data_IF_539112482082
#
_entry.id   IF_539112482082
#
_cell.length_a   1.000
_cell.length_b   1.000
_cell.length_c   1.000
_cell.angle_alpha   90.00
_cell.angle_beta   90.00
_cell.angle_gamma   90.00
#
_symmetry.space_group_name_H-M   'P 1'
#
loop_
_entity.id
_entity.type
_entity.pdbx_description
1 polymer ?
#
# COMPACT_ATOMS: atom_id res chain seq x y z
N UNK A 1 8.60 -4.56 3.84
CA UNK A 1 7.53 -5.02 3.13
C UNK A 1 6.92 -6.31 4.63
N UNK A 2 5.25 -5.22 4.77
CA UNK A 2 4.76 -6.04 5.91
C UNK A 2 3.66 -7.19 5.49
N UNK A 3 3.27 -7.69 6.14
CA UNK A 3 1.68 -8.59 6.06
C UNK A 3 -0.05 -7.77 6.39
N UNK A 4 0.49 -6.82 7.05
CA UNK A 4 -0.31 -5.65 7.35
C UNK A 4 -1.54 -5.84 6.27
N UNK A 5 -2.29 -6.17 6.40
CA UNK A 5 -3.89 -6.27 5.78
C UNK A 5 -4.89 -5.86 6.08
N UNK A 6 -4.70 -5.50 7.92
CA UNK A 6 -6.14 -4.75 8.49
C UNK A 6 -5.78 -3.93 8.72
N UNK A 7 -6.68 -2.51 9.51
CA UNK A 7 -6.50 -1.30 9.90
C UNK A 7 -5.75 -1.20 11.16
N UNK A 8 -5.84 -2.60 11.90
CA UNK A 8 -5.43 -2.22 13.15
C UNK A 8 -4.06 -2.81 13.20
N UNK A 9 -3.58 -3.84 11.92
CA UNK A 9 -2.16 -4.07 11.78
C UNK A 9 -1.18 -2.83 10.87
N UNK A 10 -1.79 -1.96 10.35
CA UNK A 10 -1.35 -1.21 9.83
C UNK A 10 -1.09 0.01 10.78
N UNK A 11 -1.64 0.26 11.81
CA UNK A 11 -1.76 1.18 12.77
C UNK A 11 -0.50 0.93 13.67
N UNK A 12 -0.35 -0.29 13.65
CA UNK A 12 0.83 -1.03 14.58
C UNK A 12 2.26 -1.09 14.17
N UNK A 13 1.98 -1.07 12.52
CA UNK A 13 2.96 -1.31 12.20
C UNK A 13 3.69 0.11 11.56
N UNK A 14 3.08 1.02 11.28
CA UNK A 14 3.12 2.63 10.76
C UNK A 14 3.43 3.55 12.38
N UNK A 15 2.83 3.15 13.69
CA UNK A 15 3.15 3.78 14.89
C UNK A 15 4.94 2.91 15.41
N UNK A 16 4.73 1.80 14.90
CA UNK A 16 6.46 1.07 15.35
C UNK A 16 7.45 2.04 14.64
N UNK A 17 7.14 2.33 13.20
CA UNK A 17 8.11 2.81 12.30
C UNK A 17 8.50 4.16 12.92
N UNK A 18 7.37 5.28 13.38
CA UNK A 18 7.64 6.20 13.53
C UNK A 18 8.67 6.39 14.79
N UNK A 19 7.64 5.35 15.80
CA UNK A 19 8.88 5.42 16.66
C UNK A 19 10.20 5.10 16.72
N UNK A 20 10.40 4.42 15.48
CA UNK A 20 11.91 3.96 15.05
C UNK A 20 12.35 5.27 14.93
N UNK A 21 11.91 6.34 13.49
CA UNK A 21 12.64 7.23 12.46
C UNK A 21 12.28 8.16 13.50
N UNK A 22 11.62 8.32 14.36
CA UNK A 22 10.92 9.99 14.88
C UNK A 22 10.48 10.98 13.61
N UNK A 23 10.70 12.01 14.11
CA UNK A 23 10.30 13.04 12.91
C UNK A 23 10.83 13.60 11.88
N UNK A 24 12.19 12.81 11.58
CA UNK A 24 13.77 12.90 10.96
C UNK A 24 13.08 12.46 9.30
N UNK A 25 12.38 11.54 9.11
CA UNK A 25 12.11 11.37 7.95
C UNK A 25 10.46 10.81 7.90
N UNK A 26 10.37 10.82 6.58
CA UNK A 26 8.85 10.48 5.66
C UNK A 26 8.84 8.77 5.90
N UNK A 27 7.68 8.46 6.34
CA UNK A 27 7.17 7.43 6.08
C UNK A 27 6.12 7.32 4.78
N UNK A 28 6.48 6.23 3.67
CA UNK A 28 5.79 6.16 2.31
C UNK A 28 5.20 5.10 2.60
N UNK A 29 3.60 4.62 2.05
CA UNK A 29 3.27 3.84 2.42
C UNK A 29 2.37 3.24 0.83
N UNK A 30 2.99 2.06 0.46
CA UNK A 30 2.07 1.37 -0.41
C UNK A 30 1.18 0.45 0.23
N UNK A 31 -0.26 0.50 -0.69
CA UNK A 31 -0.86 -0.34 0.38
C UNK A 31 -2.11 -0.75 -1.02
N UNK A 32 -2.55 -2.27 -0.69
CA UNK A 32 -4.18 -2.44 -1.59
C UNK A 32 -4.61 -3.00 -0.51
N UNK A 33 -6.03 -3.47 -1.47
CA UNK A 33 -6.67 -4.18 -0.40
C UNK A 33 -7.33 -5.66 -1.69
N UNK A 34 -7.86 -6.92 -1.10
CA UNK A 34 -8.16 -8.07 -1.60
C UNK A 34 -9.52 -7.85 -1.92
N UNK A 35 -10.31 -8.32 -3.49
CA UNK A 35 -11.28 -8.29 -3.74
C UNK A 35 -11.97 -9.42 -3.46
N UNK A 36 -13.35 -9.49 -3.41
CA UNK A 36 -13.90 -10.31 -2.97
C UNK A 36 -13.59 -10.99 -1.18
N UNK A 37 -13.76 -10.43 -0.76
CA UNK A 37 -13.09 -9.82 0.83
C UNK A 37 -14.29 -9.22 1.31
N UNK A 38 -13.59 -8.68 2.82
CA UNK A 38 -14.45 -7.77 3.53
C UNK A 38 -14.44 -6.16 3.13
N UNK A 39 -15.20 -5.81 2.43
CA UNK A 39 -15.38 -4.64 2.02
C UNK A 39 -15.43 -3.34 2.89
N UNK A 40 -15.70 -3.61 4.28
CA UNK A 40 -15.85 -2.24 5.13
C UNK A 40 -14.81 -1.81 6.19
N UNK A 41 -13.62 -2.68 5.81
CA UNK A 41 -12.20 -2.64 5.95
C UNK A 41 -11.37 -1.76 5.21
N UNK A 42 -11.83 -1.75 3.58
CA UNK A 42 -10.99 -1.10 2.45
C UNK A 42 -11.12 0.78 3.22
N UNK A 43 -12.18 1.56 3.27
CA UNK A 43 -12.00 2.84 3.57
C UNK A 43 -11.05 2.91 4.98
N UNK A 44 -11.26 2.06 6.05
CA UNK A 44 -10.67 2.34 6.83
C UNK A 44 -9.45 2.18 7.01
N UNK A 45 -8.97 1.34 6.30
CA UNK A 45 -7.19 1.31 5.84
C UNK A 45 -6.63 2.16 4.87
N UNK A 46 -7.09 2.56 4.60
CA UNK A 46 -7.06 3.86 3.62
C UNK A 46 -6.95 4.87 4.44
N UNK A 47 -7.86 5.36 5.32
CA UNK A 47 -7.51 6.59 6.20
C UNK A 47 -6.83 6.54 7.11
N UNK A 48 -6.66 5.11 8.27
CA UNK A 48 -5.17 4.55 8.96
C UNK A 48 -4.20 4.88 8.71
N UNK A 49 -3.86 4.40 6.97
CA UNK A 49 -2.62 4.61 5.96
C UNK A 49 -2.54 6.07 6.14
N UNK A 50 -3.32 6.96 5.65
CA UNK A 50 -3.01 8.24 5.33
C UNK A 50 -3.25 9.24 6.54
N UNK A 51 -3.12 8.40 7.94
CA UNK A 51 -3.08 9.45 9.13
C UNK A 51 -1.83 9.38 9.22
N UNK A 52 -1.29 8.12 8.97
CA UNK A 52 0.28 7.74 9.79
C UNK A 52 1.28 7.75 8.85
N UNK A 53 1.17 8.05 7.44
CA UNK A 53 2.17 7.84 6.44
C UNK A 53 2.17 9.61 6.01
N UNK A 54 3.15 10.33 5.89
CA UNK A 54 3.93 11.47 5.13
C UNK A 54 3.29 11.23 3.48
N UNK A 55 2.86 10.22 2.42
CA UNK A 55 2.58 9.86 1.58
C UNK A 55 1.99 8.65 1.03
N UNK A 56 1.01 8.37 1.00
CA UNK A 56 0.18 7.54 0.51
C UNK A 56 0.29 6.84 -1.12
N UNK A 57 0.44 5.46 -1.61
CA UNK A 57 -0.01 4.98 -2.87
C UNK A 57 -0.83 4.03 -2.37
N UNK A 58 -2.25 4.09 -3.07
CA UNK A 58 -2.95 3.05 -3.05
C UNK A 58 -2.85 2.38 -4.42
N UNK A 59 -2.66 1.10 -4.36
CA UNK A 59 -3.02 0.05 -5.19
C UNK A 59 -3.53 -0.83 -5.12
N UNK A 60 -3.60 -1.83 -6.25
CA UNK A 60 -4.13 -3.28 -6.65
C UNK A 60 -3.24 -4.50 -5.43
N UNK A 61 -3.64 -4.86 -4.72
CA UNK A 61 -3.40 -6.49 -4.19
C UNK A 61 -3.69 -7.38 -4.64
N UNK A 62 -4.61 -8.34 -4.19
CA UNK A 62 -5.28 -9.31 -4.67
C UNK A 62 -6.76 -9.11 -4.96
N UNK A 63 -6.99 -8.67 -6.51
CA UNK A 63 -8.69 -7.88 -6.38
C UNK A 63 -8.82 -9.28 -7.06
N UNK A 64 -8.64 -10.35 -7.14
CA UNK A 64 -9.75 -11.71 -7.61
C UNK A 64 -10.92 -11.11 -8.74
N UNK A 65 -11.70 -11.43 -8.46
CA UNK A 65 -12.89 -11.35 -9.70
C UNK A 65 -13.59 -9.87 -9.10
N UNK A 66 -13.20 -8.97 -8.51
CA UNK A 66 -13.72 -7.49 -8.08
C UNK A 66 -11.92 -6.58 -9.58
N UNK A 67 -13.19 -5.23 -9.75
CA UNK A 67 -12.07 -4.53 -10.75
C UNK A 67 -11.15 -3.81 -9.73
N UNK A 68 -9.90 -3.50 -9.59
CA UNK A 68 -8.95 -3.29 -9.13
C UNK A 68 -9.34 -1.84 -8.12
N UNK A 69 -9.37 -1.20 -9.95
CA UNK A 69 -10.17 0.61 -9.90
C UNK A 69 -11.38 0.52 -8.70
N UNK A 70 -12.16 -0.20 -8.62
CA UNK A 70 -13.43 0.00 -7.86
C UNK A 70 -13.11 -0.29 -6.08
N UNK A 71 -11.79 -1.46 -6.24
CA UNK A 71 -11.16 -1.90 -4.71
C UNK A 71 -10.50 -0.29 -4.35
N UNK A 72 -10.30 0.40 -5.11
CA UNK A 72 -9.19 2.16 -5.05
C UNK A 72 -10.33 2.44 -4.49
N UNK A 73 -11.03 2.80 -5.61
CA UNK A 73 -12.26 3.78 -4.93
C UNK A 73 -12.82 3.57 -3.67
N UNK A 74 -13.24 2.32 -3.21
CA UNK A 74 -13.69 2.21 -1.78
C UNK A 74 -12.73 2.56 -0.92
N UNK A 75 -11.59 2.38 -0.99
CA UNK A 75 -10.87 2.48 0.00
C UNK A 75 -10.31 4.12 0.07
N UNK A 76 -10.29 5.06 -0.75
CA UNK A 76 -10.47 6.24 -1.46
C UNK A 76 -11.68 6.83 -0.68
N UNK A 77 -12.86 6.32 -0.56
CA UNK A 77 -13.63 6.74 0.19
C UNK A 77 -13.74 6.99 1.43
N UNK A 78 -12.68 6.27 2.34
CA UNK A 78 -12.18 6.50 3.98
C UNK A 78 -11.24 7.82 4.30
N UNK A 79 -11.11 8.59 2.89
CA UNK A 79 -9.90 10.20 2.79
C UNK A 79 -11.02 11.11 3.30
N UNK A 80 -10.92 12.11 3.79
CA UNK A 80 -10.94 13.43 3.97
C UNK A 80 -10.13 13.70 2.13
N UNK A 81 -11.20 15.19 1.62
CA UNK A 81 -10.63 15.18 0.67
C UNK A 81 -9.19 15.98 0.73
N UNK A 82 -8.74 16.67 1.77
CA UNK A 82 -7.34 17.11 2.30
C UNK A 82 -6.01 15.25 1.47
N UNK A 83 -6.36 14.59 2.21
CA UNK A 83 -5.89 13.31 2.16
C UNK A 83 -6.11 12.73 0.68
N UNK A 84 -6.97 12.23 0.15
CA UNK A 84 -7.64 12.34 -0.79
C UNK A 84 -7.04 13.01 -2.25
N UNK A 85 -6.10 14.40 -1.82
CA UNK A 85 -5.52 15.20 -3.02
C UNK A 85 -4.37 14.89 -3.03
N UNK A 86 -3.64 14.68 -1.24
CA UNK A 86 -2.55 14.22 -1.31
C UNK A 86 -2.15 12.90 -1.65
N UNK A 87 -3.06 11.67 -1.69
CA UNK A 87 -2.50 10.41 -2.01
C UNK A 87 -2.81 9.95 -3.63
N UNK A 88 -1.42 9.52 -4.30
CA UNK A 88 -1.61 8.60 -5.27
C UNK A 88 -2.00 7.35 -5.42
N UNK A 89 -3.08 7.23 -6.53
CA UNK A 89 -3.90 5.88 -6.72
C UNK A 89 -3.14 5.35 -8.45
N UNK A 90 -2.31 4.47 -8.23
CA UNK A 90 -1.61 3.75 -8.91
C UNK A 90 -2.22 2.18 -8.43
N UNK A 91 -3.16 1.89 -10.10
CA UNK A 91 -3.40 0.38 -10.10
C UNK A 91 -2.54 -0.73 -9.90
N UNK A 92 -1.71 -0.35 -10.69
CA UNK A 92 -0.71 -1.54 -11.11
C UNK A 92 0.43 -1.50 -9.99
N UNK A 93 0.59 -2.75 -9.33
CA UNK A 93 1.19 -2.83 -8.09
C UNK A 93 2.91 -2.07 -8.24
N UNK A 94 3.61 -2.90 -8.84
CA UNK A 94 5.14 -2.71 -9.73
C UNK A 94 5.13 -1.52 -9.79
N UNK A 95 4.38 -0.68 -10.58
CA UNK A 95 4.23 1.19 -10.73
C UNK A 95 4.10 2.02 -9.53
N UNK A 96 3.34 1.43 -8.92
CA UNK A 96 2.85 1.79 -7.38
C UNK A 96 4.26 1.78 -6.35
N UNK A 97 5.11 0.70 -6.74
CA UNK A 97 5.94 0.49 -5.56
C UNK A 97 7.66 1.25 -6.10
N UNK A 98 7.59 1.15 -7.71
CA UNK A 98 8.16 1.77 -8.39
C UNK A 98 8.39 3.51 -8.08
N UNK A 99 7.28 3.91 -8.05
CA UNK A 99 6.73 5.40 -7.77
C UNK A 99 7.52 5.59 -6.11
N UNK A 100 7.05 4.99 -5.12
CA UNK A 100 7.09 5.04 -4.17
C UNK A 100 8.98 4.66 -3.66
N UNK A 101 9.72 4.38 -4.29
CA UNK A 101 11.06 4.06 -3.82
C UNK A 101 11.80 5.49 -4.97
N UNK A 102 11.15 5.54 -5.85
CA UNK A 102 11.89 6.70 -7.00
C UNK A 102 11.78 8.30 -5.89
N UNK A 103 10.07 8.44 -5.55
CA UNK A 103 10.22 8.95 -4.33
C UNK A 103 11.19 9.45 -3.47
N UNK A 104 11.14 8.33 -2.47
CA UNK A 104 11.98 8.20 -1.27
C UNK A 104 13.21 9.04 -1.34
N UNK A 105 13.49 9.34 -0.09
CA UNK A 105 14.99 10.66 0.17
C UNK A 105 15.62 9.59 1.04
N UNK A 106 17.17 9.97 1.30
CA UNK A 106 17.68 9.46 2.37
C UNK A 106 17.46 9.77 3.85
N UNK A 107 17.34 8.47 4.61
CA UNK A 107 16.23 8.93 5.67
C UNK A 107 14.87 8.61 6.01
N UNK A 108 14.15 8.30 4.73
CA UNK A 108 12.90 7.90 4.60
C UNK A 108 12.81 6.59 4.80
N UNK A 109 11.27 6.17 5.08
CA UNK A 109 11.33 4.29 5.19
C UNK A 109 10.01 4.60 4.21
N UNK A 110 10.11 3.22 3.40
CA UNK A 110 8.72 3.12 2.42
C UNK A 110 8.28 1.66 3.37
N UNK A 111 6.75 1.55 3.27
CA UNK A 111 6.57 0.56 3.95
C UNK A 111 5.66 0.01 2.94
N UNK A 112 5.99 -1.25 2.19
CA UNK A 112 4.61 -2.22 1.27
C UNK A 112 4.29 -2.97 1.99
N UNK A 113 3.07 -2.66 1.83
CA UNK A 113 2.13 -3.84 3.07
C UNK A 113 1.09 -4.50 2.12
N UNK A 114 0.36 -5.39 2.69
CA UNK A 114 -0.67 -6.58 2.41
C UNK A 114 0.08 -7.92 2.00
N UNK A 115 0.65 -7.81 1.61
CA UNK A 115 1.59 -9.54 0.92
C UNK A 115 2.13 -10.01 1.60
N UNK A 116 3.37 -9.38 2.24
CA UNK A 116 4.08 -9.68 3.44
C UNK A 116 5.04 -10.48 2.19
N UNK A 117 4.60 -12.07 2.50
CA UNK A 117 5.63 -13.10 1.57
C UNK A 117 5.05 -13.92 0.88
N UNK A 118 3.47 -13.31 0.22
CA UNK A 118 3.22 -14.07 -0.84
C UNK A 118 3.69 -13.44 -2.23
N UNK A 119 4.05 -14.41 -2.91
CA UNK A 119 4.58 -14.25 -3.79
C UNK A 119 4.25 -14.42 -5.13
N UNK A 120 2.65 -14.21 -5.18
CA UNK A 120 1.65 -13.97 -6.19
C UNK A 120 0.72 -12.64 -6.43
N UNK A 121 -0.49 -12.41 -7.26
CA UNK A 121 -1.22 -11.72 -7.72
C UNK A 121 -2.25 -12.54 -8.19
N UNK A 122 -3.54 -12.34 -7.91
CA UNK A 122 -4.70 -13.00 -7.86
C UNK A 122 -5.30 -12.41 -8.57
N UNK A 123 -5.76 -12.51 -10.03
CA UNK A 123 -6.55 -11.80 -11.09
C UNK A 123 -7.51 -12.55 -11.63
N UNK A 124 -8.89 -12.37 -11.31
CA UNK A 124 -10.37 -13.40 -12.14
C UNK A 124 -10.01 -15.00 -12.05
N UNK A 125 -8.76 -15.10 -10.64
CA UNK A 125 -9.08 -16.58 -10.05
C UNK A 125 -7.11 -17.53 -10.85
N UNK A 126 -6.92 -16.28 -11.35
CA UNK A 126 -5.40 -16.84 -11.57
C UNK A 126 -4.64 -16.26 -11.39
N UNK A 127 -3.69 -17.22 -10.81
CA UNK A 127 -2.10 -16.32 -9.47
C UNK A 127 -1.17 -16.78 -10.60
N UNK A 128 -0.76 -15.05 -10.57
CA UNK A 128 0.37 -14.40 -11.80
C UNK A 128 1.31 -14.36 -10.89
N UNK A 129 3.04 -15.06 -11.10
CA UNK A 129 3.99 -14.72 -10.15
C UNK A 129 4.12 -13.13 -10.07
N UNK A 130 4.30 -12.53 -8.53
CA UNK A 130 4.70 -11.55 -8.34
C UNK A 130 4.49 -11.15 -7.04
N UNK A 131 5.85 -11.11 -6.41
CA UNK A 131 7.04 -10.53 -5.41
C UNK A 131 7.59 -9.17 -5.04
N UNK A 132 6.58 -8.86 -4.05
CA UNK A 132 7.15 -6.77 -3.82
C UNK A 132 8.69 -7.16 -3.55
N UNK A 133 9.65 -8.03 -3.12
CA UNK A 133 11.28 -8.60 -2.83
C UNK A 133 11.75 -8.33 -4.11
N UNK A 134 11.33 -8.70 -4.97
CA UNK A 134 11.42 -8.52 -6.52
C UNK A 134 11.02 -7.20 -7.16
N UNK A 135 10.62 -6.79 -7.04
CA UNK A 135 9.82 -5.23 -7.59
C UNK A 135 10.65 -4.24 -6.93
N UNK A 136 11.03 -4.46 -5.39
CA UNK A 136 11.94 -3.55 -4.48
C UNK A 136 13.45 -3.55 -5.15
N UNK A 137 13.91 -5.03 -5.23
CA UNK A 137 15.21 -4.96 -5.57
C UNK A 137 15.36 -4.33 -7.32
N UNK A 138 14.53 -4.90 -7.83
CA UNK A 138 14.38 -3.92 -9.15
C UNK A 138 14.29 -2.98 -9.16
N UNK A 139 13.59 -2.27 -8.67
CA UNK A 139 13.34 -0.35 -8.33
C UNK A 139 14.52 0.26 -8.12
N UNK A 140 15.92 -0.77 -7.41
CA UNK A 140 16.77 0.17 -6.67
C UNK A 140 18.02 -0.24 -7.52
N UNK A 141 17.95 -0.84 -8.60
CA UNK A 141 18.77 -1.41 -9.55
C UNK A 141 18.30 -0.55 -11.33
N UNK A 142 17.53 0.19 -11.02
CA UNK A 142 17.14 1.48 -12.04
C UNK A 142 18.36 2.49 -11.86
#
# INVERSE_FOLDING_TARGET
>A
MDYAHTPDALVNVLDTIRGVIGTSGRILTVVGAGGNRDHGKRPMMAREAAQRSDVLFLTSDNPRFEDPDAIIADMRAGLSDEQAVSTTCITDRRSAIRAAIEQAQPGDVVLIAGKGHENYQEVEGVKHHFDDREEVLAAFNL
#
